data_IF_638407383703
#
_entry.id   IF_638407383703
#
_cell.length_a   1.000
_cell.length_b   1.000
_cell.length_c   1.000
_cell.angle_alpha   90.00
_cell.angle_beta   90.00
_cell.angle_gamma   90.00
#
_symmetry.space_group_name_H-M   'P 1'
#
loop_
_entity.id
_entity.type
_entity.pdbx_description
1 polymer ?
#
# COMPACT_ATOMS: atom_id res chain seq x y z
N UNK A 1 2.67 9.27 4.52
CA UNK A 1 2.24 10.53 5.48
C UNK A 1 4.01 10.79 6.11
N UNK A 2 4.08 11.62 6.80
CA UNK A 2 5.88 11.62 6.97
C UNK A 2 5.62 11.55 8.35
N UNK A 3 6.79 10.90 9.35
CA UNK A 3 6.52 10.27 10.94
C UNK A 3 8.31 11.01 10.93
N UNK A 4 8.45 11.31 12.19
CA UNK A 4 9.88 11.39 13.17
C UNK A 4 9.82 9.90 13.21
N UNK A 5 11.90 10.12 12.81
CA UNK A 5 12.78 8.86 12.97
C UNK A 5 12.84 8.86 14.39
N UNK A 6 12.40 7.97 15.09
CA UNK A 6 12.40 7.30 16.06
C UNK A 6 12.46 6.00 16.56
N UNK A 7 13.07 5.47 17.57
CA UNK A 7 12.50 4.20 18.17
C UNK A 7 11.57 4.46 19.17
N UNK A 8 10.70 3.77 19.36
CA UNK A 8 9.68 3.93 20.45
C UNK A 8 9.51 2.52 20.86
N UNK A 9 9.86 1.48 22.39
CA UNK A 9 9.59 0.84 23.25
C UNK A 9 8.00 0.88 23.00
N UNK A 10 7.24 -0.25 22.65
CA UNK A 10 6.19 -0.51 22.72
C UNK A 10 5.89 -1.44 24.13
N UNK A 11 5.40 -1.18 25.56
CA UNK A 11 5.25 -1.65 26.63
C UNK A 11 4.04 -3.25 26.28
N UNK A 12 3.37 -3.20 25.69
CA UNK A 12 2.22 -4.03 25.30
C UNK A 12 2.63 -5.10 24.22
N UNK A 13 3.16 -4.89 23.51
CA UNK A 13 3.95 -5.95 22.38
C UNK A 13 5.26 -6.61 23.12
N UNK A 14 6.25 -6.02 23.99
CA UNK A 14 7.09 -5.95 24.62
C UNK A 14 8.50 -5.67 23.43
N UNK A 15 8.73 -5.11 22.87
CA UNK A 15 9.11 -4.66 21.50
C UNK A 15 8.86 -3.32 21.01
N UNK A 16 10.29 -3.01 20.03
CA UNK A 16 10.85 -1.73 19.50
C UNK A 16 9.88 -1.54 18.48
N UNK A 17 9.35 -0.09 17.80
CA UNK A 17 8.78 -0.09 16.94
C UNK A 17 9.44 1.16 16.33
N UNK A 18 9.18 1.50 15.28
CA UNK A 18 9.87 2.50 14.54
C UNK A 18 10.98 1.86 13.56
N UNK A 19 11.62 0.82 13.00
CA UNK A 19 12.21 0.60 11.96
C UNK A 19 10.80 0.03 10.72
N UNK A 20 12.02 0.49 9.61
CA UNK A 20 11.41 0.11 8.50
C UNK A 20 10.62 -1.16 8.08
N UNK A 21 9.62 -1.25 7.51
CA UNK A 21 9.34 -2.46 7.36
C UNK A 21 9.60 -3.14 5.67
N UNK A 22 10.13 -2.18 5.15
CA UNK A 22 10.59 -2.80 3.45
C UNK A 22 12.07 -2.74 3.19
N UNK A 23 12.63 -2.56 4.17
CA UNK A 23 14.36 -2.65 4.39
C UNK A 23 14.81 -4.01 4.67
N UNK A 24 14.88 -4.52 3.46
CA UNK A 24 15.71 -6.18 3.48
C UNK A 24 16.67 -6.46 4.58
N UNK A 25 16.64 -6.43 5.93
CA UNK A 25 17.23 -6.50 6.63
C UNK A 25 17.92 -5.90 7.67
N UNK A 26 18.13 -4.17 7.31
CA UNK A 26 19.18 -3.28 7.52
C UNK A 26 17.50 -2.86 8.76
N UNK A 27 18.18 -2.48 9.95
CA UNK A 27 17.77 -1.63 11.37
C UNK A 27 17.91 -0.15 10.83
N UNK A 28 16.55 0.15 9.48
CA UNK A 28 16.65 1.70 9.68
C UNK A 28 15.58 2.23 9.67
N UNK A 29 15.64 3.43 10.64
CA UNK A 29 14.66 4.38 11.24
C UNK A 29 13.87 4.52 10.03
N UNK A 30 12.05 4.10 10.05
CA UNK A 30 11.67 5.04 9.54
C UNK A 30 10.89 6.30 9.38
N UNK A 31 11.16 6.95 8.21
CA UNK A 31 10.84 8.41 8.07
C UNK A 31 9.46 8.49 7.14
N UNK A 32 8.76 8.01 7.03
CA UNK A 32 7.13 7.85 6.49
C UNK A 32 6.23 6.50 6.78
N UNK A 33 5.08 7.08 6.72
CA UNK A 33 4.43 5.76 7.21
C UNK A 33 2.92 5.68 5.84
N UNK A 34 3.40 4.73 5.68
CA UNK A 34 2.34 4.25 4.07
C UNK A 34 1.18 3.26 4.95
N UNK A 35 -0.08 3.70 4.36
CA UNK A 35 -1.24 3.33 4.98
C UNK A 35 -2.06 3.58 3.41
N UNK A 36 -2.63 1.85 3.73
CA UNK A 36 -3.73 1.68 2.55
C UNK A 36 -5.13 1.57 3.15
N UNK A 37 -6.03 2.76 2.21
CA UNK A 37 -7.71 2.51 3.00
C UNK A 37 -8.24 1.76 2.28
N UNK A 38 -9.77 1.38 2.44
CA UNK A 38 -10.64 1.03 1.51
C UNK A 38 -11.84 2.02 1.83
N UNK A 39 -12.31 2.73 1.14
CA UNK A 39 -13.13 3.54 1.30
C UNK A 39 -14.86 2.43 0.68
N UNK A 40 -16.04 2.68 1.14
CA UNK A 40 -17.33 1.72 0.66
C UNK A 40 -17.91 3.06 -0.59
N UNK A 41 -17.88 2.44 -1.58
CA UNK A 41 -19.07 2.69 -2.63
C UNK A 41 -20.03 3.06 -2.19
N UNK A 42 -20.62 2.41 -2.39
CA UNK A 42 -22.60 2.26 -1.66
C UNK A 42 -23.18 2.35 -0.35
N UNK A 43 -21.85 2.53 0.34
CA UNK A 43 -22.06 2.43 2.21
C UNK A 43 -21.32 3.59 2.64
N UNK A 44 -21.33 4.37 3.26
CA UNK A 44 -20.16 5.29 3.63
C UNK A 44 -19.19 4.67 4.84
N UNK A 45 -18.04 4.18 4.85
CA UNK A 45 -17.51 4.16 5.76
C UNK A 45 -15.85 3.62 4.67
N UNK A 46 -14.73 4.16 6.07
CA UNK A 46 -13.16 4.07 5.75
C UNK A 46 -12.62 3.15 6.93
N UNK A 47 -11.88 2.19 5.85
CA UNK A 47 -10.75 1.18 6.88
C UNK A 47 -9.74 0.98 6.64
N UNK A 48 -8.60 1.24 7.28
CA UNK A 48 -7.30 1.09 7.38
C UNK A 48 -7.17 -0.72 7.01
N UNK A 49 -6.79 -1.12 6.05
CA UNK A 49 -6.28 -2.55 5.89
C UNK A 49 -5.14 -2.74 5.71
N UNK A 50 -3.80 -1.35 5.59
CA UNK A 50 -2.81 -2.21 5.86
C UNK A 50 -2.12 -0.99 5.93
N UNK A 51 -0.65 -0.95 6.96
CA UNK A 51 0.29 -0.34 7.04
C UNK A 51 1.41 -0.25 7.06
N UNK A 52 2.69 0.35 6.78
CA UNK A 52 3.83 -0.19 6.64
C UNK A 52 4.63 0.98 6.97
N UNK A 53 5.51 1.35 7.97
CA UNK A 53 6.57 1.89 8.10
C UNK A 53 7.84 1.74 6.84
N UNK A 54 8.03 3.10 6.54
CA UNK A 54 8.74 3.02 5.24
C UNK A 54 10.07 4.01 5.26
N UNK A 55 11.45 3.71 4.74
CA UNK A 55 11.95 4.46 4.25
C UNK A 55 12.48 4.46 2.71
N UNK A 56 12.52 5.46 2.19
CA UNK A 56 13.04 5.40 0.41
C UNK A 56 12.09 4.42 -0.34
N UNK A 57 10.65 4.43 -0.34
CA UNK A 57 10.03 3.63 -0.82
C UNK A 57 10.36 3.73 -2.56
N UNK A 58 9.91 2.76 -2.93
CA UNK A 58 10.53 2.87 -4.77
C UNK A 58 9.15 2.11 -5.10
N UNK A 59 8.74 2.83 -6.58
CA UNK A 59 7.67 2.51 -7.17
C UNK A 59 7.43 0.76 -7.59
N UNK A 60 8.42 -0.23 -7.40
CA UNK A 60 8.73 -1.81 -7.34
C UNK A 60 7.77 -2.33 -6.30
N UNK A 61 8.74 -1.30 -5.12
CA UNK A 61 8.38 -1.71 -3.52
C UNK A 61 6.81 -1.71 -3.77
N UNK A 62 6.12 -0.63 -4.01
CA UNK A 62 5.10 -0.07 -3.84
C UNK A 62 4.19 -0.93 -4.38
N UNK A 63 4.22 -1.03 -5.75
CA UNK A 63 3.65 -2.00 -6.67
C UNK A 63 3.56 -3.21 -6.16
N UNK A 64 4.51 -3.91 -5.52
CA UNK A 64 4.41 -4.99 -4.76
C UNK A 64 3.47 -5.43 -3.30
N UNK A 65 3.48 -3.93 -2.58
CA UNK A 65 2.46 -4.14 -1.37
C UNK A 65 1.51 -3.86 -2.02
N UNK A 66 0.73 -2.89 -3.47
CA UNK A 66 -0.04 -2.71 -4.13
C UNK A 66 -1.15 -4.00 -4.41
N UNK A 67 -0.65 -4.63 -4.79
CA UNK A 67 -1.42 -6.18 -5.34
C UNK A 67 -1.46 -7.12 -4.27
N UNK A 68 -0.70 -7.10 -2.89
CA UNK A 68 -0.82 -8.17 -2.07
C UNK A 68 -2.13 -7.90 -0.94
N UNK A 69 -1.81 -6.18 -0.62
CA UNK A 69 -2.86 -5.66 -0.58
C UNK A 69 -4.59 -6.05 -0.97
N UNK A 70 -4.33 -5.89 -2.19
CA UNK A 70 -5.36 -6.22 -3.56
C UNK A 70 -5.86 -7.43 -2.91
N UNK A 71 -5.07 -8.75 -2.87
CA UNK A 71 -5.79 -9.90 -3.04
C UNK A 71 -6.51 -9.86 -1.45
N UNK A 72 -5.30 -9.74 -0.55
CA UNK A 72 -5.71 -9.77 0.73
C UNK A 72 -7.28 -9.21 1.17
N UNK A 73 -7.73 -8.01 0.74
CA UNK A 73 -8.73 -7.13 0.58
C UNK A 73 -9.98 -7.93 -0.06
N UNK A 74 -10.01 -8.96 -1.21
CA UNK A 74 -10.53 -9.64 -1.67
C UNK A 74 -10.72 -10.65 -1.27
N UNK A 75 -9.67 -11.35 -0.84
CA UNK A 75 -9.95 -12.78 0.02
C UNK A 75 -11.29 -12.55 1.36
N UNK A 76 -11.02 -11.42 1.70
CA UNK A 76 -11.88 -10.69 3.02
C UNK A 76 -13.40 -10.61 2.62
N UNK A 77 -13.50 -11.15 1.08
CA UNK A 77 -14.73 -10.50 1.06
C UNK A 77 -15.13 -9.41 0.31
N UNK A 78 -14.29 -8.61 0.00
CA UNK A 78 -14.47 -7.10 -0.55
C UNK A 78 -14.49 -7.23 -2.29
N UNK A 79 -15.24 -6.31 -2.87
CA UNK A 79 -15.01 -5.79 -4.09
C UNK A 79 -14.15 -4.95 -4.70
N UNK A 80 -12.78 -5.16 -4.70
CA UNK A 80 -12.17 -3.65 -5.42
C UNK A 80 -12.85 -3.12 -6.65
N UNK A 81 -12.92 -1.84 -6.94
CA UNK A 81 -13.97 -1.26 -8.33
C UNK A 81 -12.27 -0.54 -8.72
N UNK A 82 -12.03 0.27 -7.82
CA UNK A 82 -10.92 0.99 -7.60
C UNK A 82 -9.88 1.85 -7.64
N UNK A 83 -8.84 1.80 -7.68
CA UNK A 83 -7.38 2.54 -7.20
C UNK A 83 -7.34 3.73 -7.02
N UNK A 84 -6.97 4.46 -6.09
CA UNK A 84 -6.98 5.78 -5.81
C UNK A 84 -5.78 6.30 -4.88
N UNK A 85 -4.55 6.91 -5.72
CA UNK A 85 -3.63 7.49 -5.76
C UNK A 85 -3.42 9.06 -5.36
N UNK A 86 -2.14 10.02 -4.97
CA UNK A 86 -2.31 11.23 -5.33
C UNK A 86 -0.61 11.02 -6.48
N UNK A 87 -0.79 12.41 -7.35
CA UNK A 87 0.44 12.18 -8.73
C UNK A 87 1.84 12.04 -8.14
N UNK A 88 2.23 11.69 -6.71
CA UNK A 88 3.32 11.40 -6.68
C UNK A 88 4.55 10.63 -7.42
N UNK A 89 5.70 10.86 -7.95
CA UNK A 89 6.25 9.77 -8.73
C UNK A 89 6.82 8.68 -8.47
N UNK A 90 6.50 8.05 -7.18
CA UNK A 90 6.94 6.62 -6.46
C UNK A 90 5.29 5.65 -7.21
N UNK A 91 4.15 6.57 -6.54
CA UNK A 91 2.90 6.21 -7.17
C UNK A 91 2.85 6.16 -8.52
N UNK A 92 2.95 7.00 -8.99
CA UNK A 92 2.71 7.08 -10.84
C UNK A 92 3.91 5.60 -11.24
N UNK A 93 4.93 5.80 -10.55
CA UNK A 93 6.04 4.76 -11.22
C UNK A 93 4.72 2.81 -10.86
N UNK A 94 4.24 2.96 -9.65
CA UNK A 94 3.66 1.64 -9.28
C UNK A 94 2.45 1.54 -10.10
N UNK A 95 1.87 2.67 -10.48
CA UNK A 95 0.53 2.29 -11.60
C UNK A 95 0.96 2.40 -12.41
N UNK A 96 1.96 2.68 -13.07
CA UNK A 96 2.77 2.70 -14.43
C UNK A 96 3.06 0.30 -14.48
N UNK A 97 3.84 0.05 -13.54
CA UNK A 97 4.41 -1.38 -13.41
C UNK A 97 2.64 -2.03 -13.22
N UNK A 98 1.83 -1.72 -12.59
CA UNK A 98 0.13 -2.11 -12.17
C UNK A 98 -0.28 -2.28 -13.97
N UNK A 99 -0.14 -1.82 -14.69
CA UNK A 99 -0.19 -2.21 -16.16
C UNK A 99 1.04 -2.59 -17.22
N UNK A 100 1.60 -2.81 -16.90
CA UNK A 100 2.49 -3.70 -17.58
C UNK A 100 3.27 -3.14 -18.33
N UNK A 101 3.58 -1.78 -17.62
CA UNK A 101 4.71 -0.28 -18.10
C UNK A 101 3.80 0.53 -19.05
N UNK A 102 2.43 0.43 -18.88
CA UNK A 102 1.41 1.50 -19.55
C UNK A 102 1.03 2.54 -18.38
N UNK A 103 0.84 3.66 -18.41
CA UNK A 103 -0.07 4.12 -17.01
C UNK A 103 -1.41 4.57 -18.34
N UNK A 104 -2.46 3.84 -17.69
CA UNK A 104 -3.56 3.92 -17.96
C UNK A 104 -4.88 4.19 -17.01
N UNK A 105 -5.83 4.15 -17.26
CA UNK A 105 -7.05 4.66 -16.08
C UNK A 105 -8.53 3.36 -16.53
N UNK A 106 -8.00 2.13 -17.12
CA UNK A 106 -8.01 0.87 -17.04
C UNK A 106 -7.50 -0.26 -17.16
N UNK A 107 -7.38 -0.98 -16.16
CA UNK A 107 -6.67 -2.39 -16.15
C UNK A 107 -7.64 -3.50 -15.99
N UNK A 108 -7.01 -4.49 -16.31
CA UNK A 108 -7.56 -6.22 -15.13
C UNK A 108 -7.37 -6.03 -14.10
N UNK A 109 -8.45 -6.81 -13.82
CA UNK A 109 -8.16 -6.82 -12.36
C UNK A 109 -7.23 -7.94 -11.65
N UNK A 110 -6.22 -7.70 -10.72
CA UNK A 110 -5.18 -9.01 -11.05
C UNK A 110 -5.95 -10.19 -10.29
N UNK A 111 -7.08 -9.99 -9.44
CA UNK A 111 -7.08 -10.85 -8.59
C UNK A 111 -8.87 -11.64 -9.79
N UNK A 112 -8.88 -11.13 -10.81
CA UNK A 112 -10.02 -11.48 -11.71
C UNK A 112 -10.12 -10.99 -13.11
N UNK A 113 -10.04 -11.64 -13.94
CA UNK A 113 -9.39 -11.23 -15.33
C UNK A 113 -10.81 -10.61 -16.07
N UNK A 114 -11.58 -11.08 -15.72
CA UNK A 114 -13.12 -10.56 -16.27
C UNK A 114 -13.46 -8.98 -15.83
N UNK A 115 -12.88 -8.51 -14.57
CA UNK A 115 -13.38 -7.46 -14.26
C UNK A 115 -12.14 -6.38 -14.34
N UNK A 116 -11.84 -4.90 -14.53
CA UNK A 116 -11.50 -3.82 -14.64
C UNK A 116 -11.45 -3.29 -13.23
N UNK A 117 -9.82 -2.77 -12.74
CA UNK A 117 -9.43 -1.52 -11.66
C UNK A 117 -9.96 -0.16 -12.66
N UNK A 118 -10.58 0.25 -12.29
CA UNK A 118 -11.01 1.97 -13.21
C UNK A 118 -11.19 3.13 -12.11
#
# INVERSE_FOLDING_TARGET
>A
MKIREKLQYNKQQDCFVGHADVSGGDLTLANSLLCFLITGLSTSYRIPVAYYFTKGLTGPHLHKLLIFVLEKVEACGFRVVRLVSDNHRVNVNAMTLLGNGLLTYRKEHPCDRDRLLV
#
